data_IF_771317831745
#
_entry.id   IF_771317831745
#
_cell.length_a   1.000
_cell.length_b   1.000
_cell.length_c   1.000
_cell.angle_alpha   90.00
_cell.angle_beta   90.00
_cell.angle_gamma   90.00
#
_symmetry.space_group_name_H-M   'P 1'
#
loop_
_entity.id
_entity.type
_entity.pdbx_description
1 polymer ?
#
# COMPACT_ATOMS: atom_id res chain seq x y z
N UNK A 1 -20.00 -20.83 -13.38
CA UNK A 1 -20.56 -20.86 -11.75
C UNK A 1 -19.07 -20.77 -10.92
N UNK A 2 -18.96 -19.49 -10.49
CA UNK A 2 -17.32 -18.90 -9.71
C UNK A 2 -18.24 -19.10 -8.37
N UNK A 3 -17.30 -20.09 -7.44
CA UNK A 3 -17.93 -20.31 -6.10
C UNK A 3 -17.03 -19.18 -5.29
N UNK A 4 -17.63 -17.99 -5.42
CA UNK A 4 -16.86 -16.72 -4.46
C UNK A 4 -17.12 -17.14 -2.99
N UNK A 5 -15.70 -17.53 -2.61
CA UNK A 5 -15.73 -18.19 -1.10
C UNK A 5 -15.87 -17.22 -0.25
N UNK A 6 -16.31 -17.06 0.55
CA UNK A 6 -16.58 -15.95 1.90
C UNK A 6 -15.60 -15.23 2.29
N UNK A 7 -15.22 -13.83 2.57
CA UNK A 7 -14.23 -13.17 2.82
C UNK A 7 -14.67 -13.54 4.25
N UNK A 8 -13.35 -14.77 4.78
CA UNK A 8 -13.56 -14.72 6.16
C UNK A 8 -13.06 -13.25 6.59
N UNK A 9 -13.62 -11.84 6.79
CA UNK A 9 -13.01 -11.07 7.52
C UNK A 9 -12.28 -11.06 8.87
N UNK A 10 -11.19 -11.62 9.01
CA UNK A 10 -11.04 -11.84 10.58
C UNK A 10 -10.26 -10.81 11.39
N UNK A 11 -10.42 -9.55 10.46
CA UNK A 11 -10.07 -8.47 10.94
C UNK A 11 -11.09 -7.17 10.63
N UNK A 12 -11.44 -5.71 10.81
CA UNK A 12 -11.71 -5.04 10.30
C UNK A 12 -10.63 -4.34 9.22
N UNK A 13 -11.14 -3.81 8.26
CA UNK A 13 -9.76 -2.61 7.34
C UNK A 13 -9.45 -2.01 7.97
N UNK A 14 -10.47 -0.74 8.76
CA UNK A 14 -9.86 -0.16 9.68
C UNK A 14 -8.77 -0.66 10.68
N UNK A 15 -8.81 -1.94 11.47
CA UNK A 15 -8.26 -2.66 12.66
C UNK A 15 -6.70 -2.26 11.90
N UNK A 16 -6.54 -2.84 10.56
CA UNK A 16 -5.40 -3.40 10.32
C UNK A 16 -4.66 -1.75 9.50
N UNK A 17 -5.73 -1.09 9.06
CA UNK A 17 -4.64 0.21 8.93
C UNK A 17 -4.33 0.70 10.15
N UNK A 18 -4.91 0.96 11.18
CA UNK A 18 -4.85 1.72 12.27
C UNK A 18 -3.50 0.98 13.38
N UNK A 19 -3.05 -0.47 12.70
CA UNK A 19 -1.79 -1.18 13.26
C UNK A 19 -0.80 -0.63 12.33
N UNK A 20 -1.36 -0.62 11.12
CA UNK A 20 0.20 -0.53 10.31
C UNK A 20 0.52 0.75 10.42
N UNK A 21 -0.22 1.93 10.25
CA UNK A 21 -0.16 3.50 10.96
C UNK A 21 0.34 3.51 12.24
N UNK A 22 0.19 2.63 13.48
CA UNK A 22 0.81 2.95 14.86
C UNK A 22 2.36 2.54 14.87
N UNK A 23 2.51 1.04 14.03
CA UNK A 23 3.56 0.58 14.00
C UNK A 23 4.52 1.36 13.05
N UNK A 24 4.47 1.71 12.10
CA UNK A 24 5.20 3.28 10.58
C UNK A 24 5.74 4.25 11.51
N UNK A 25 4.66 5.13 12.45
CA UNK A 25 5.30 5.86 13.44
C UNK A 25 5.75 5.79 14.65
N UNK A 26 5.67 4.27 14.95
CA UNK A 26 6.39 4.01 15.96
C UNK A 26 8.03 4.00 15.17
N UNK A 27 8.36 3.47 14.33
CA UNK A 27 9.66 3.51 13.60
C UNK A 27 9.96 4.58 12.96
N UNK A 28 9.06 5.73 13.00
CA UNK A 28 9.77 6.89 12.49
C UNK A 28 10.39 7.65 13.84
N UNK A 29 11.18 8.46 13.78
CA UNK A 29 12.15 9.44 14.33
C UNK A 29 11.39 10.95 14.64
N UNK A 30 10.15 11.27 13.73
CA UNK A 30 9.29 12.03 13.80
C UNK A 30 8.80 12.39 15.38
N UNK A 31 8.19 13.56 16.25
CA UNK A 31 7.04 13.36 16.88
C UNK A 31 6.13 13.68 16.45
N UNK A 32 4.66 13.18 16.83
CA UNK A 32 3.13 13.57 16.53
C UNK A 32 3.20 15.07 16.17
N UNK A 33 3.45 15.94 16.63
CA UNK A 33 3.45 17.01 16.06
C UNK A 33 4.05 17.20 14.94
N UNK A 34 5.43 17.06 14.94
CA UNK A 34 5.66 17.44 13.46
C UNK A 34 5.41 16.26 12.44
N UNK A 35 4.69 15.44 12.36
CA UNK A 35 4.42 14.92 11.99
C UNK A 35 2.83 15.18 11.24
N UNK A 36 2.09 16.02 12.18
CA UNK A 36 1.21 16.78 11.46
C UNK A 36 1.67 18.00 10.77
N UNK A 37 2.53 18.81 11.25
CA UNK A 37 3.00 19.68 10.88
C UNK A 37 3.46 19.46 9.85
N UNK A 38 4.25 18.53 8.90
CA UNK A 38 4.08 17.59 7.67
C UNK A 38 3.07 17.38 6.63
N UNK A 39 1.82 17.17 7.26
CA UNK A 39 0.63 16.56 7.22
C UNK A 39 0.68 17.44 6.86
N UNK A 40 0.05 18.75 7.19
CA UNK A 40 -0.28 20.22 6.97
C UNK A 40 0.47 20.98 5.79
N UNK A 41 1.58 20.97 5.56
CA UNK A 41 2.32 21.16 4.49
C UNK A 41 2.13 20.54 3.39
N UNK A 42 1.87 19.49 3.37
CA UNK A 42 1.85 18.41 2.23
C UNK A 42 0.25 18.75 1.28
N UNK A 43 -0.86 18.59 2.60
CA UNK A 43 -2.00 18.76 1.94
C UNK A 43 -3.18 19.86 2.41
N UNK A 44 -2.15 20.59 2.89
CA UNK A 44 -2.84 21.78 3.05
C UNK A 44 -4.07 21.73 3.82
N UNK A 45 -4.32 20.95 4.35
CA UNK A 45 -5.36 20.34 5.51
C UNK A 45 -4.95 20.50 6.79
N UNK A 46 -5.96 21.67 7.64
CA UNK A 46 -5.20 21.38 9.23
C UNK A 46 -5.53 19.84 9.84
N UNK A 47 -4.85 19.12 9.52
CA UNK A 47 -4.74 18.13 10.39
C UNK A 47 -4.37 18.53 12.05
N UNK A 48 -4.76 18.12 13.12
CA UNK A 48 -4.72 18.60 13.75
C UNK A 48 -4.08 17.01 14.92
N UNK A 49 -3.29 17.14 16.08
CA UNK A 49 -3.07 16.17 17.07
C UNK A 49 -4.45 15.30 16.92
N UNK A 50 -4.93 16.42 17.55
CA UNK A 50 -6.44 15.72 18.22
C UNK A 50 -7.15 14.84 17.33
N UNK A 51 -6.99 15.07 15.68
CA UNK A 51 -7.58 14.50 14.92
C UNK A 51 -7.12 12.70 14.56
N UNK A 52 -5.29 13.19 14.35
CA UNK A 52 -4.20 12.15 14.06
C UNK A 52 -4.04 11.42 15.31
N UNK A 53 -4.43 11.36 16.68
CA UNK A 53 -4.91 10.73 17.60
C UNK A 53 -6.11 10.12 17.80
N UNK A 54 -7.50 10.60 17.33
CA UNK A 54 -8.22 10.17 16.49
C UNK A 54 -8.35 8.87 15.83
N UNK A 55 -7.73 9.02 14.78
CA UNK A 55 -7.66 7.85 14.06
C UNK A 55 -6.57 6.40 14.22
N UNK A 56 -6.03 6.66 15.34
CA UNK A 56 -5.14 6.00 15.76
C UNK A 56 -5.91 5.45 16.95
N UNK A 57 -6.95 5.41 17.40
CA UNK A 57 -7.80 5.05 18.90
C UNK A 57 -8.53 4.08 18.36
N UNK A 58 -8.55 3.04 19.17
CA UNK A 58 -9.18 1.57 19.50
C UNK A 58 -10.35 1.93 19.29
N UNK A 59 -10.82 2.61 20.16
CA UNK A 59 -12.11 3.06 20.58
C UNK A 59 -12.73 3.76 20.13
N UNK A 60 -12.41 4.59 18.74
CA UNK A 60 -13.08 5.32 18.32
C UNK A 60 -13.14 4.91 16.77
N UNK A 61 -14.00 3.59 16.65
CA UNK A 61 -14.69 2.89 15.53
C UNK A 61 -14.65 3.83 13.98
N UNK A 62 -15.51 4.51 14.45
CA UNK A 62 -16.44 5.69 13.62
C UNK A 62 -15.47 6.95 13.52
N UNK A 63 -13.99 6.96 13.57
CA UNK A 63 -13.07 7.80 13.20
C UNK A 63 -12.40 7.38 12.52
N UNK A 64 -12.47 7.14 11.24
CA UNK A 64 -11.89 6.75 9.32
C UNK A 64 -10.87 7.67 9.30
N UNK A 65 -9.62 6.69 9.18
CA UNK A 65 -8.42 7.61 8.36
C UNK A 65 -8.33 7.93 6.95
N UNK A 66 -9.02 9.48 6.83
CA UNK A 66 -9.08 10.00 5.46
C UNK A 66 -8.07 9.21 4.27
N UNK A 67 -8.55 8.67 3.06
CA UNK A 67 -7.52 7.81 2.07
C UNK A 67 -6.75 8.70 1.77
N UNK A 68 -6.89 10.25 1.41
CA UNK A 68 -6.54 10.94 0.63
C UNK A 68 -5.26 11.42 1.46
N UNK A 69 -5.25 11.08 2.85
CA UNK A 69 -3.61 11.37 3.71
C UNK A 69 -2.85 10.26 3.49
N UNK A 70 -3.45 9.07 2.77
CA UNK A 70 -2.65 8.03 3.11
C UNK A 70 -1.28 7.83 2.55
N UNK A 71 -1.03 8.25 0.97
CA UNK A 71 0.42 9.16 0.36
C UNK A 71 1.11 9.81 1.08
N UNK A 72 0.48 11.03 1.39
CA UNK A 72 1.41 12.13 2.18
C UNK A 72 2.02 11.53 3.46
N UNK A 73 1.05 10.52 4.39
CA UNK A 73 1.77 9.89 5.64
C UNK A 73 2.77 8.76 5.45
N UNK A 74 2.69 7.96 4.36
CA UNK A 74 3.81 6.75 3.71
C UNK A 74 5.34 7.95 3.23
N UNK A 75 5.04 9.06 2.36
CA UNK A 75 6.41 9.65 2.38
C UNK A 75 6.96 10.47 3.27
N UNK A 76 5.62 10.87 4.62
CA UNK A 76 6.50 11.82 5.73
C UNK A 76 7.30 10.93 6.72
N UNK A 77 6.81 9.81 6.67
CA UNK A 77 7.25 8.60 7.33
C UNK A 77 8.44 7.58 6.73
N UNK A 78 8.57 7.76 5.24
CA UNK A 78 9.40 7.07 4.57
C UNK A 78 9.26 5.42 4.58
N UNK A 79 7.83 5.34 4.71
CA UNK A 79 6.87 4.31 4.93
C UNK A 79 5.78 3.82 4.50
N UNK A 80 6.24 3.13 3.30
CA UNK A 80 5.02 2.67 2.52
C UNK A 80 4.06 1.02 2.89
N UNK A 81 4.51 0.53 4.15
CA UNK A 81 3.90 -0.55 4.43
C UNK A 81 2.17 -0.65 4.87
N UNK A 82 1.86 0.50 5.14
CA UNK A 82 0.46 1.29 5.21
C UNK A 82 -0.24 0.60 3.78
N UNK A 83 0.32 1.16 2.82
CA UNK A 83 -0.28 1.39 1.37
C UNK A 83 0.05 0.03 1.10
N UNK A 84 1.21 -0.89 1.08
CA UNK A 84 1.59 -2.25 0.55
C UNK A 84 0.00 -3.03 0.89
N UNK A 85 -0.04 -2.86 2.76
CA UNK A 85 -0.65 -3.79 3.05
C UNK A 85 -2.23 -3.77 2.73
N UNK A 86 -2.78 -2.44 2.06
CA UNK A 86 -3.66 -2.44 1.50
C UNK A 86 -3.75 -2.75 0.32
N UNK A 87 -2.96 -2.54 -0.41
CA UNK A 87 -2.70 -3.71 -1.83
C UNK A 87 -2.80 -4.74 -1.80
N UNK A 88 -2.25 -5.65 -1.25
CA UNK A 88 -1.90 -7.03 -0.95
C UNK A 88 -3.38 -7.89 0.03
N UNK A 89 -3.99 -7.03 0.70
CA UNK A 89 -5.43 -7.34 1.19
C UNK A 89 -6.44 -6.66 -0.23
N UNK A 90 -6.53 -6.47 -1.05
CA UNK A 90 -7.27 -6.14 -2.45
C UNK A 90 -6.84 -7.12 -3.70
N UNK A 91 -5.64 -7.85 -3.10
CA UNK A 91 -5.63 -9.33 -3.86
C UNK A 91 -4.37 -8.90 -4.89
N UNK A 92 -3.40 -7.90 -4.72
CA UNK A 92 -2.56 -6.99 -5.88
C UNK A 92 -1.81 -7.04 -5.15
N UNK A 93 -0.28 -6.62 -5.73
CA UNK A 93 1.25 -6.51 -5.73
C UNK A 93 1.72 -5.63 -5.78
N UNK A 94 1.82 -4.28 -5.04
CA UNK A 94 2.96 -3.32 -5.51
C UNK A 94 4.10 -4.17 -5.82
N UNK A 95 4.52 -3.27 -6.83
CA UNK A 95 6.05 -3.59 -7.77
C UNK A 95 6.58 -2.24 -7.55
N UNK A 96 8.04 -2.13 -7.36
CA UNK A 96 8.83 -0.51 -7.67
C UNK A 96 9.04 -0.93 -9.22
N UNK A 97 9.80 0.43 -9.56
CA UNK A 97 10.18 0.74 -11.22
C UNK A 97 11.43 -0.52 -11.59
N UNK A 98 12.24 -1.42 -10.34
CA UNK A 98 13.07 -1.66 -10.78
C UNK A 98 12.04 -3.41 -10.75
N UNK A 99 11.49 -3.43 -10.39
CA UNK A 99 10.61 -4.80 -10.33
C UNK A 99 10.21 -4.79 -12.04
N UNK A 100 9.30 -3.64 -12.42
CA UNK A 100 8.68 -3.47 -13.19
C UNK A 100 9.68 -3.46 -14.76
N UNK A 101 10.59 -3.00 -14.41
CA UNK A 101 11.79 -3.30 -15.75
C UNK A 101 11.95 -4.56 -15.62
N UNK A 102 12.01 -5.67 -14.43
CA UNK A 102 12.56 -6.68 -14.84
C UNK A 102 11.22 -7.73 -15.70
N UNK A 103 10.04 -7.53 -14.97
CA UNK A 103 9.22 -7.55 -15.66
C UNK A 103 8.67 -7.76 -16.94
N UNK A 104 9.21 -6.11 -17.73
CA UNK A 104 9.23 -6.38 -18.68
C UNK A 104 10.06 -6.73 -19.53
N UNK A 105 11.35 -7.24 -19.22
CA UNK A 105 12.75 -7.83 -19.52
C UNK A 105 12.34 -9.25 -20.01
N UNK A 106 11.42 -9.76 -18.89
CA UNK A 106 10.82 -11.54 -18.83
C UNK A 106 9.89 -11.35 -19.83
N UNK A 107 8.74 -10.95 -20.02
CA UNK A 107 7.97 -10.51 -20.82
C UNK A 107 8.36 -10.97 -22.23
N UNK A 108 9.71 -9.60 -22.70
CA UNK A 108 9.99 -9.84 -24.12
C UNK A 108 10.85 -11.32 -24.41
N UNK A 109 12.03 -12.04 -23.34
CA UNK A 109 12.95 -13.00 -23.14
C UNK A 109 11.35 -13.84 -23.99
N UNK A 110 10.22 -14.32 -22.76
CA UNK A 110 9.41 -15.34 -22.90
C UNK A 110 8.58 -15.22 -24.61
N UNK A 111 8.37 -13.86 -24.83
CA UNK A 111 8.14 -14.16 -26.13
C UNK A 111 9.13 -14.66 -27.34
N UNK A 112 10.34 -13.99 -27.09
CA UNK A 112 11.52 -14.27 -27.75
C UNK A 112 11.86 -15.73 -27.82
N UNK A 113 11.55 -16.57 -26.76
CA UNK A 113 11.83 -18.52 -26.17
C UNK A 113 10.60 -18.87 -26.98
N UNK A 114 9.55 -18.56 -27.22
CA UNK A 114 8.39 -18.41 -28.31
C UNK A 114 8.19 -18.49 -29.15
N UNK A 115 8.35 -17.71 -30.04
CA UNK A 115 9.26 -17.52 -31.32
C UNK A 115 10.07 -18.28 -31.91
N UNK A 116 11.11 -18.48 -31.00
CA UNK A 116 12.32 -19.77 -32.04
C UNK A 116 11.73 -20.90 -31.20
N UNK A 117 10.39 -21.36 -30.76
CA UNK A 117 10.32 -22.76 -30.54
C UNK A 117 9.30 -23.04 -32.14
N UNK A 118 8.91 -22.20 -31.84
CA UNK A 118 7.58 -21.96 -33.50
C UNK A 118 8.47 -21.76 -34.69
N UNK A 119 9.42 -21.49 -34.63
CA UNK A 119 10.47 -21.30 -36.22
C UNK A 119 10.92 -22.79 -36.30
N UNK A 120 11.45 -23.24 -35.04
CA UNK A 120 12.11 -24.67 -35.03
C UNK A 120 11.28 -25.41 -35.03
N UNK A 121 10.03 -25.57 -35.37
CA UNK A 121 8.64 -26.64 -35.37
C UNK A 121 8.27 -26.38 -36.74
N UNK A 122 8.23 -25.22 -37.20
CA UNK A 122 7.51 -25.18 -38.81
C UNK A 122 9.30 -25.67 -39.90
N UNK A 123 10.64 -25.65 -39.65
CA UNK A 123 11.79 -25.82 -40.65
C UNK A 123 11.63 -27.29 -39.97
N UNK A 124 10.57 -28.03 -39.84
CA UNK A 124 11.04 -29.40 -39.85
C UNK A 124 9.78 -29.90 -40.88
#
# INVERSE_FOLDING_TARGET
>A
MTTSSPIILRHTEAGILRTQLKEAMQRSPLSRAQIVEKLAEATGDQVTERRLNGYLAESKEDYKFPAELILSICEILGDHSVLLKMVERAGFRMIGPEEERLLTIGAAYEAKVRAEKVLAEVAL
#
